data_IF_880254425704
#
_entry.id   IF_880254425704
#
_cell.length_a   1.000
_cell.length_b   1.000
_cell.length_c   1.000
_cell.angle_alpha   90.00
_cell.angle_beta   90.00
_cell.angle_gamma   90.00
#
_symmetry.space_group_name_H-M   'P 1'
#
loop_
_entity.id
_entity.type
_entity.pdbx_description
1 polymer ?
#
# COMPACT_ATOMS: atom_id res chain seq x y z
N UNK A 1 30.10 -30.12 9.67
CA UNK A 1 30.22 -29.59 8.77
C UNK A 1 29.32 -28.63 8.09
N UNK A 2 29.62 -27.41 7.39
CA UNK A 2 28.53 -26.52 6.93
C UNK A 2 29.00 -26.83 5.48
N UNK A 3 28.09 -26.85 4.54
CA UNK A 3 28.33 -26.83 3.39
C UNK A 3 29.39 -25.87 2.49
N UNK A 4 29.79 -26.05 1.68
CA UNK A 4 31.01 -24.75 1.32
C UNK A 4 30.38 -24.54 -0.11
N UNK A 5 29.28 -24.26 -0.23
CA UNK A 5 28.91 -23.69 -1.17
C UNK A 5 29.21 -22.30 -1.28
N UNK A 6 29.66 -21.45 -2.53
CA UNK A 6 30.20 -20.28 -2.54
C UNK A 6 29.03 -18.94 -1.86
N UNK A 7 29.09 -18.24 -1.24
CA UNK A 7 27.96 -17.22 -1.10
C UNK A 7 27.68 -16.72 -2.98
N UNK A 8 26.19 -17.00 -3.13
CA UNK A 8 25.73 -16.42 -4.35
C UNK A 8 25.76 -14.87 -4.26
N UNK A 9 26.25 -14.44 -5.58
CA UNK A 9 26.26 -12.22 -5.35
C UNK A 9 24.23 -11.78 -5.36
N UNK A 10 24.08 -11.06 -5.14
CA UNK A 10 22.82 -10.48 -5.03
C UNK A 10 22.85 -10.34 -6.36
N UNK A 11 23.38 -9.47 -7.14
CA UNK A 11 23.62 -9.06 -8.52
C UNK A 11 23.56 -10.08 -9.59
N UNK A 12 23.62 -11.07 -9.25
CA UNK A 12 23.48 -12.80 -10.47
C UNK A 12 21.96 -12.79 -9.76
N UNK A 13 21.33 -12.91 -9.17
CA UNK A 13 20.34 -13.12 -8.50
C UNK A 13 18.98 -12.38 -9.54
N UNK A 14 18.09 -13.16 -10.30
CA UNK A 14 17.03 -12.31 -11.37
C UNK A 14 16.04 -11.85 -10.17
N UNK A 15 15.93 -11.93 -8.88
CA UNK A 15 14.49 -11.50 -8.06
C UNK A 15 15.22 -10.42 -7.75
N UNK A 16 16.67 -9.97 -8.15
CA UNK A 16 16.86 -8.70 -7.42
C UNK A 16 17.39 -7.86 -9.01
N UNK A 17 16.87 -8.31 -10.26
CA UNK A 17 17.40 -7.66 -11.20
C UNK A 17 16.59 -6.33 -11.43
N UNK A 18 17.07 -4.72 -11.33
CA UNK A 18 16.33 -3.85 -11.73
C UNK A 18 16.01 -3.06 -10.32
N UNK A 19 16.62 -3.82 -8.95
CA UNK A 19 15.75 -3.47 -7.80
C UNK A 19 17.06 -2.88 -6.65
N UNK A 20 18.59 -3.37 -6.94
CA UNK A 20 19.43 -3.03 -5.96
C UNK A 20 20.67 -1.70 -6.75
N UNK A 21 21.28 -1.17 -6.20
CA UNK A 21 21.39 0.60 -6.14
C UNK A 21 22.62 0.14 -4.96
N UNK A 22 23.76 -0.10 -5.61
CA UNK A 22 25.02 -0.05 -5.00
C UNK A 22 25.50 1.53 -4.69
N UNK A 23 25.13 2.21 -3.68
CA UNK A 23 25.84 3.60 -3.11
C UNK A 23 27.58 3.97 -2.38
N UNK A 24 27.91 2.53 -2.16
CA UNK A 24 29.40 2.55 -1.92
C UNK A 24 30.14 3.36 -2.52
N UNK A 25 31.26 3.53 -1.89
CA UNK A 25 32.43 3.89 -1.95
C UNK A 25 33.75 3.29 -2.91
N UNK A 26 33.24 1.53 -2.54
CA UNK A 26 34.38 0.46 -2.47
C UNK A 26 35.61 0.40 -1.74
N UNK A 27 35.52 1.52 -0.89
CA UNK A 27 36.87 1.45 -0.12
C UNK A 27 36.19 1.04 1.55
N UNK A 28 35.27 1.83 2.07
CA UNK A 28 34.75 2.04 3.62
C UNK A 28 33.31 2.23 3.17
N UNK A 29 32.61 2.15 2.68
CA UNK A 29 31.06 2.92 2.33
C UNK A 29 30.81 1.57 1.42
N UNK A 30 30.00 0.87 2.05
CA UNK A 30 29.24 -0.63 1.18
C UNK A 30 27.67 -0.21 1.43
N UNK A 31 27.00 0.54 1.19
CA UNK A 31 25.76 0.78 1.43
C UNK A 31 25.05 0.12 -0.20
N UNK A 32 24.14 -0.74 0.39
CA UNK A 32 23.19 -1.46 -0.67
C UNK A 32 21.92 -0.67 -0.40
N UNK A 33 21.36 -0.74 -1.74
CA UNK A 33 19.81 -0.34 -1.26
C UNK A 33 19.07 -0.43 -2.42
N UNK A 34 18.08 -1.70 -1.43
CA UNK A 34 17.10 -2.64 -2.60
C UNK A 34 15.80 -1.41 -2.55
N UNK A 35 15.24 -0.97 -3.49
CA UNK A 35 13.85 -0.85 -4.10
C UNK A 35 13.15 -1.58 -4.04
N UNK A 36 11.53 -1.64 -4.10
CA UNK A 36 10.26 -2.60 -3.91
C UNK A 36 10.47 -3.50 -3.13
N UNK A 37 10.41 -3.45 -2.07
CA UNK A 37 10.74 -4.65 -1.30
C UNK A 37 9.34 -5.63 -1.04
N UNK A 38 9.82 -6.75 -0.54
CA UNK A 38 8.69 -7.56 -0.76
C UNK A 38 8.95 -8.45 0.32
N UNK A 39 7.86 -9.39 0.85
CA UNK A 39 8.30 -10.30 2.07
C UNK A 39 9.29 -11.15 1.56
N UNK A 40 8.99 -11.66 0.89
CA UNK A 40 10.51 -12.70 0.25
C UNK A 40 11.71 -12.56 0.08
N UNK A 41 12.42 -10.68 0.27
CA UNK A 41 13.57 -10.12 0.74
C UNK A 41 13.45 -10.04 2.54
N UNK A 42 12.75 -10.81 2.89
CA UNK A 42 13.49 -10.90 4.31
C UNK A 42 14.55 -11.62 4.74
N UNK A 43 15.74 -11.53 4.45
CA UNK A 43 17.07 -12.01 4.67
C UNK A 43 18.21 -11.94 5.45
N UNK A 44 19.29 -12.47 6.32
CA UNK A 44 20.26 -12.20 6.16
C UNK A 44 21.13 -12.18 5.14
N UNK A 45 21.39 -10.84 4.90
CA UNK A 45 22.79 -9.96 3.84
C UNK A 45 23.72 -9.55 4.79
N UNK A 46 25.02 -10.29 3.78
CA UNK A 46 26.15 -10.48 3.93
C UNK A 46 26.93 -9.58 2.86
N UNK A 47 27.70 -8.84 3.42
CA UNK A 47 28.76 -7.95 3.07
C UNK A 47 30.61 -8.37 2.87
N UNK A 48 30.60 -8.85 1.28
CA UNK A 48 31.89 -10.06 0.83
C UNK A 48 32.82 -8.32 0.12
N UNK A 49 33.76 -8.31 0.73
CA UNK A 49 34.34 -8.15 -0.31
C UNK A 49 36.05 -9.06 -0.71
N UNK A 50 36.71 -8.35 -1.99
CA UNK A 50 38.01 -8.87 -2.88
C UNK A 50 39.38 -7.92 -2.40
N UNK A 51 40.33 -8.55 -2.08
CA UNK A 51 41.47 -7.88 -1.56
C UNK A 51 42.44 -7.85 -3.15
N UNK A 52 43.02 -7.21 -3.10
CA UNK A 52 44.44 -7.41 -4.68
C UNK A 52 45.42 -8.31 -4.45
N UNK A 53 45.16 -8.49 -3.43
CA UNK A 53 45.92 -10.26 -3.12
C UNK A 53 45.51 -11.67 -3.98
N UNK A 54 45.71 -11.74 -5.23
CA UNK A 54 44.83 -13.19 -5.50
C UNK A 54 44.34 -14.23 -4.54
N UNK A 55 43.15 -14.53 -4.78
CA UNK A 55 41.80 -15.37 -3.98
C UNK A 55 41.82 -14.84 -2.61
N UNK A 56 42.34 -13.89 -1.82
CA UNK A 56 41.70 -13.59 -0.71
C UNK A 56 40.53 -12.43 -0.43
N UNK A 57 39.40 -13.21 -0.06
CA UNK A 57 37.95 -12.91 -0.30
C UNK A 57 37.81 -12.59 1.66
N UNK A 58 37.10 -11.62 2.18
CA UNK A 58 36.74 -11.34 3.33
C UNK A 58 34.82 -11.28 3.61
N UNK A 59 34.56 -12.13 3.75
CA UNK A 59 32.69 -12.34 4.00
C UNK A 59 33.04 -11.93 5.71
N UNK A 60 32.16 -11.09 6.21
CA UNK A 60 31.48 -10.76 7.42
C UNK A 60 30.71 -11.91 8.53
N UNK A 61 31.52 -12.45 9.40
CA UNK A 61 30.56 -13.36 10.11
C UNK A 61 29.38 -13.09 10.69
N UNK A 62 29.28 -11.79 10.96
CA UNK A 62 27.45 -11.28 10.98
C UNK A 62 27.45 -10.65 9.72
N UNK A 63 26.00 -10.74 9.11
CA UNK A 63 24.95 -10.44 8.71
C UNK A 63 24.49 -9.12 8.67
N UNK A 64 23.29 -8.51 8.18
CA UNK A 64 22.44 -7.17 8.61
C UNK A 64 20.99 -8.51 8.07
N UNK A 65 20.47 -8.50 9.22
CA UNK A 65 18.89 -9.33 9.05
C UNK A 65 17.81 -7.76 8.72
N UNK A 66 17.30 -8.34 7.16
CA UNK A 66 16.38 -7.63 6.90
C UNK A 66 14.64 -8.02 6.95
N UNK A 67 13.93 -7.42 7.91
CA UNK A 67 12.77 -8.48 8.12
C UNK A 67 11.42 -7.60 7.09
N UNK A 68 11.19 -7.63 6.27
CA UNK A 68 9.79 -6.94 5.80
C UNK A 68 8.59 -7.35 5.46
N UNK A 69 7.32 -6.91 6.18
CA UNK A 69 5.82 -7.32 6.59
C UNK A 69 4.97 -5.95 6.02
N UNK A 70 4.07 -6.32 5.89
CA UNK A 70 2.63 -5.53 6.03
C UNK A 70 2.11 -5.11 7.22
N UNK A 71 1.17 -3.79 7.67
CA UNK A 71 0.26 -3.71 8.33
C UNK A 71 -0.83 -4.44 8.19
N UNK A 72 -1.44 -4.85 9.60
CA UNK A 72 -2.85 -5.74 9.51
C UNK A 72 -3.65 -4.93 10.78
N UNK A 73 -5.07 -5.11 10.42
CA UNK A 73 -5.22 -4.77 11.84
C UNK A 73 -6.53 -5.49 12.59
N UNK A 74 -5.72 -6.16 13.87
CA UNK A 74 -6.36 -7.11 14.78
C UNK A 74 -7.36 -6.55 15.42
N UNK A 75 -8.62 -7.02 15.03
CA UNK A 75 -10.06 -7.05 16.04
C UNK A 75 -9.48 -8.01 17.15
N UNK A 76 -10.15 -7.30 18.45
CA UNK A 76 -10.11 -7.98 19.36
C UNK A 76 -11.41 -7.86 20.33
N UNK A 77 -11.72 -7.84 22.00
CA UNK A 77 -12.51 -7.48 22.84
C UNK A 77 -13.64 -7.83 23.05
N UNK A 78 -14.57 -7.73 23.80
CA UNK A 78 -15.95 -9.11 24.16
C UNK A 78 -17.30 -8.81 22.66
N UNK A 79 -18.67 -8.89 23.58
CA UNK A 79 -19.79 -9.31 22.62
C UNK A 79 -20.16 -8.26 22.11
N UNK A 80 -19.62 -6.59 22.79
CA UNK A 80 -20.57 -5.37 22.53
C UNK A 80 -19.30 -4.52 21.90
N UNK A 81 -18.47 -4.48 22.46
CA UNK A 81 -17.26 -3.73 22.18
C UNK A 81 -16.07 -4.52 21.66
N UNK A 82 -15.44 -3.72 20.58
CA UNK A 82 -14.13 -4.51 19.72
C UNK A 82 -13.02 -3.49 19.97
N UNK A 83 -11.88 -3.51 20.35
CA UNK A 83 -10.57 -3.26 20.28
C UNK A 83 -9.91 -3.60 19.06
N UNK A 84 -9.39 -2.45 18.32
CA UNK A 84 -8.63 -2.72 17.04
C UNK A 84 -6.99 -2.60 17.25
N UNK A 85 -6.50 -2.94 17.11
CA UNK A 85 -4.77 -2.83 16.89
C UNK A 85 -4.36 -2.96 15.60
N UNK A 86 -3.30 -1.75 15.17
CA UNK A 86 -2.57 -1.57 14.34
C UNK A 86 -1.30 -2.73 14.81
N UNK A 87 -1.34 -4.24 13.87
CA UNK A 87 -0.09 -4.90 14.48
C UNK A 87 0.81 -5.40 12.66
N UNK A 88 1.72 -6.12 13.05
CA UNK A 88 3.12 -5.96 12.53
C UNK A 88 3.87 -7.48 13.24
N UNK A 89 4.36 -8.06 11.97
CA UNK A 89 5.10 -9.57 12.48
C UNK A 89 6.90 -9.06 13.00
N UNK A 90 6.89 -7.52 12.64
CA UNK A 90 8.36 -6.96 13.23
C UNK A 90 8.37 -5.80 13.79
N UNK A 91 9.26 -5.47 14.49
CA UNK A 91 9.72 -4.42 15.44
C UNK A 91 10.06 -2.94 14.12
N UNK A 92 9.01 -2.21 14.12
CA UNK A 92 9.22 -1.18 13.48
C UNK A 92 10.49 -0.32 14.51
N UNK A 93 11.42 0.00 13.53
CA UNK A 93 12.55 0.98 13.99
C UNK A 93 11.66 2.58 14.06
N UNK A 94 12.36 3.24 14.96
CA UNK A 94 12.27 4.53 15.04
C UNK A 94 11.34 5.14 15.95
N UNK A 95 10.19 3.99 16.72
CA UNK A 95 9.06 4.86 17.19
C UNK A 95 7.81 5.55 16.34
N UNK A 96 7.58 4.03 15.69
CA UNK A 96 6.30 5.00 14.83
C UNK A 96 5.10 5.14 15.41
N UNK A 97 4.68 6.45 14.63
CA UNK A 97 3.07 6.94 14.86
C UNK A 97 2.60 6.50 13.88
N UNK A 98 1.43 5.78 14.06
CA UNK A 98 0.20 5.35 13.84
C UNK A 98 -0.93 5.97 13.40
N UNK A 99 -1.45 5.88 11.73
CA UNK A 99 -2.32 6.57 11.49
C UNK A 99 -4.10 5.54 11.54
N UNK A 100 -4.98 5.78 12.03
CA UNK A 100 -6.06 4.73 11.96
C UNK A 100 -6.81 5.69 10.46
N UNK A 101 -7.33 4.74 10.04
CA UNK A 101 -8.66 5.66 8.93
C UNK A 101 -9.41 4.82 8.97
N UNK A 102 -10.61 5.43 8.98
CA UNK A 102 -12.26 4.90 8.96
C UNK A 102 -12.91 5.28 7.38
N UNK A 103 -13.44 4.22 6.90
CA UNK A 103 -13.62 4.20 5.87
C UNK A 103 -12.88 5.27 4.11
N UNK A 104 -11.71 4.81 4.76
CA UNK A 104 -10.74 5.81 4.20
C UNK A 104 -10.57 6.95 4.51
N UNK A 105 -11.38 7.40 5.77
CA UNK A 105 -11.03 8.94 6.01
C UNK A 105 -10.19 8.84 6.98
N UNK A 106 -9.01 9.85 7.37
CA UNK A 106 -8.01 9.59 8.10
C UNK A 106 -8.68 10.31 9.64
N UNK A 107 -8.80 9.68 11.18
CA UNK A 107 -9.82 9.84 12.17
C UNK A 107 -8.28 10.23 13.33
N UNK A 108 -7.54 9.50 13.38
CA UNK A 108 -6.35 10.03 14.38
C UNK A 108 -4.59 9.69 13.96
N UNK A 109 -4.04 10.10 14.85
CA UNK A 109 -2.67 9.50 15.32
C UNK A 109 -2.01 9.40 16.54
N UNK A 110 -1.44 8.29 16.40
CA UNK A 110 -0.92 8.04 17.53
C UNK A 110 0.33 7.29 17.80
N UNK A 111 1.05 7.17 18.77
CA UNK A 111 2.09 6.40 19.12
C UNK A 111 1.89 4.59 19.45
N UNK A 112 0.21 4.84 20.19
CA UNK A 112 0.16 3.77 20.53
C UNK A 112 -0.62 2.81 19.29
N UNK A 113 0.02 1.32 19.05
CA UNK A 113 -0.59 0.60 17.82
C UNK A 113 -2.51 0.65 18.00
N UNK A 114 -2.56 0.85 19.15
CA UNK A 114 -3.92 0.70 19.46
C UNK A 114 -4.85 1.75 19.32
N UNK A 115 -6.37 1.65 18.40
CA UNK A 115 -7.28 2.69 18.06
C UNK A 115 -7.32 3.13 19.43
N UNK A 116 -7.71 4.91 19.59
CA UNK A 116 -7.90 5.34 21.49
C UNK A 116 -9.21 5.04 21.78
N UNK A 117 -10.38 4.89 20.51
CA UNK A 117 -11.90 4.66 20.99
C UNK A 117 -12.38 2.88 20.74
N UNK A 118 -13.37 2.75 21.54
CA UNK A 118 -13.97 1.40 21.68
C UNK A 118 -14.58 1.29 20.54
N UNK A 119 -14.94 0.13 19.38
CA UNK A 119 -16.16 0.33 18.16
C UNK A 119 -16.95 -0.89 18.50
N UNK A 120 -17.95 -0.37 18.26
CA UNK A 120 -19.27 -1.27 18.23
C UNK A 120 -19.17 -2.83 17.29
N UNK A 121 -19.28 -3.83 18.27
CA UNK A 121 -19.71 -4.90 17.11
C UNK A 121 -20.20 -4.83 16.20
N UNK A 122 -21.39 -3.73 16.38
CA UNK A 122 -22.35 -4.02 15.33
C UNK A 122 -21.91 -2.50 13.78
N UNK A 123 -20.35 -2.41 14.43
CA UNK A 123 -20.30 -1.26 13.23
C UNK A 123 -20.19 -1.89 11.71
N UNK A 124 -20.96 -1.02 10.57
CA UNK A 124 -20.80 -1.46 9.36
C UNK A 124 -19.51 -0.57 8.56
N UNK A 125 -18.73 0.19 9.69
CA UNK A 125 -17.53 0.86 9.15
C UNK A 125 -16.37 0.13 8.67
N UNK A 126 -15.12 -0.09 7.91
CA UNK A 126 -14.19 -0.51 7.48
C UNK A 126 -12.87 0.15 8.22
N UNK A 127 -11.83 -0.21 8.87
CA UNK A 127 -11.22 0.09 9.89
C UNK A 127 -9.58 -0.07 8.72
N UNK A 128 -8.67 0.62 8.55
CA UNK A 128 -7.44 0.25 8.67
C UNK A 128 -6.33 1.28 9.16
N UNK A 129 -5.07 1.13 8.88
CA UNK A 129 -3.90 1.99 9.98
C UNK A 129 -2.43 1.65 8.61
N UNK A 130 -2.12 3.18 9.17
CA UNK A 130 -0.86 3.36 8.46
C UNK A 130 0.39 3.78 9.71
N UNK A 131 1.37 3.44 8.84
CA UNK A 131 2.48 4.37 9.43
C UNK A 131 2.74 5.62 9.01
N UNK A 132 2.94 6.81 9.89
CA UNK A 132 3.11 8.36 9.56
C UNK A 132 4.67 8.43 8.67
N UNK A 133 4.02 8.87 7.19
CA UNK A 133 5.19 8.97 6.56
C UNK A 133 5.66 7.57 5.37
N UNK A 134 4.93 6.90 5.79
CA UNK A 134 4.74 5.41 4.63
C UNK A 134 3.10 4.93 4.96
N UNK A 135 2.45 6.08 4.15
CA UNK A 135 0.83 6.28 4.05
C UNK A 135 0.75 5.48 2.91
N UNK A 136 1.74 5.40 2.20
CA UNK A 136 1.15 3.70 0.88
C UNK A 136 0.95 2.92 1.21
N UNK A 137 1.68 2.31 2.33
CA UNK A 137 1.59 1.01 3.13
C UNK A 137 0.58 0.67 4.05
N UNK A 138 -0.37 1.33 3.21
CA UNK A 138 -2.17 1.26 4.32
C UNK A 138 -2.06 -0.14 4.39
N UNK A 139 -2.68 -0.60 5.45
CA UNK A 139 -3.09 -1.75 5.92
C UNK A 139 -4.60 -2.25 4.95
N UNK A 140 -5.13 -3.57 4.49
CA UNK A 140 -5.93 -4.34 4.28
C UNK A 140 -7.05 -3.50 5.51
N UNK A 141 -8.49 -3.16 4.87
CA UNK A 141 -9.48 -2.73 5.69
C UNK A 141 -10.20 -3.79 6.59
N UNK A 142 -10.37 -4.04 7.63
CA UNK A 142 -11.28 -4.85 8.05
C UNK A 142 -12.50 -4.54 8.59
N UNK A 143 -13.33 -5.25 8.62
CA UNK A 143 -14.96 -5.31 9.35
C UNK A 143 -15.06 -6.10 10.68
N UNK A 144 -15.93 -5.35 11.02
CA UNK A 144 -15.52 -5.31 13.00
C UNK A 144 -17.12 -6.54 12.86
N UNK A 145 -17.98 -6.44 12.07
CA UNK A 145 -19.27 -7.53 12.15
C UNK A 145 -18.87 -8.71 11.00
N UNK A 146 -17.69 -8.74 10.67
CA UNK A 146 -16.87 -10.02 10.10
C UNK A 146 -17.26 -10.23 8.73
N UNK A 147 -18.45 -9.97 7.80
CA UNK A 147 -18.46 -10.44 6.52
C UNK A 147 -18.44 -9.08 5.43
N UNK A 148 -19.33 -8.28 6.31
CA UNK A 148 -19.49 -6.65 5.56
C UNK A 148 -19.28 -5.15 5.65
N UNK A 149 -18.57 -4.59 5.49
CA UNK A 149 -18.20 -3.25 5.82
C UNK A 149 -18.28 -2.62 4.66
N UNK A 150 -17.74 -0.96 4.90
CA UNK A 150 -17.37 -0.24 3.74
C UNK A 150 -16.30 -0.13 3.56
N UNK A 151 -15.56 -0.74 2.26
CA UNK A 151 -14.00 -0.77 2.26
C UNK A 151 -13.92 -0.52 0.46
N UNK A 152 -12.61 -0.01 0.34
CA UNK A 152 -11.66 0.14 -1.39
C UNK A 152 -10.91 -0.51 -0.84
N UNK A 153 -10.38 -1.21 -1.96
CA UNK A 153 -9.11 -1.58 -2.18
C UNK A 153 -8.57 -1.53 -3.47
N UNK A 154 -7.71 -0.68 -3.32
CA UNK A 154 -6.75 -0.78 -5.39
C UNK A 154 -6.25 -1.58 -5.60
N UNK A 155 -6.31 -2.11 -6.53
CA UNK A 155 -5.27 -3.20 -7.38
C UNK A 155 -3.41 -3.18 -7.41
N UNK A 156 -3.25 -1.48 -7.61
CA UNK A 156 -2.32 -0.78 -7.61
C UNK A 156 -1.98 0.64 -7.16
N UNK A 157 -1.18 0.57 -6.20
CA UNK A 157 -1.07 2.38 -5.12
C UNK A 157 -0.23 2.85 -5.98
N UNK A 158 0.53 2.49 -7.06
CA UNK A 158 1.75 3.26 -7.73
C UNK A 158 1.80 2.89 -9.14
N UNK A 159 1.68 3.69 -10.08
CA UNK A 159 1.26 2.73 -11.52
C UNK A 159 2.33 4.05 -12.24
N UNK A 160 3.51 3.51 -13.09
CA UNK A 160 4.07 3.79 -13.98
C UNK A 160 4.11 3.31 -15.63
N UNK A 161 3.91 4.58 -16.12
CA UNK A 161 3.07 4.01 -17.38
C UNK A 161 4.18 5.29 -18.70
N UNK A 162 3.76 5.51 -19.97
CA UNK A 162 4.24 6.01 -20.65
C UNK A 162 3.14 7.03 -21.45
N UNK A 163 3.40 8.47 -21.01
CA UNK A 163 2.94 9.56 -22.40
C UNK A 163 2.15 9.03 -23.31
N UNK A 164 0.84 9.64 -24.05
CA UNK A 164 0.54 9.12 -25.03
C UNK A 164 -0.14 7.53 -24.40
N UNK A 165 0.20 6.88 -24.16
CA UNK A 165 -0.54 5.34 -23.67
C UNK A 165 -1.70 5.36 -23.13
N UNK A 166 -2.34 4.54 -22.49
CA UNK A 166 -3.81 3.90 -21.99
C UNK A 166 -3.03 3.24 -20.48
N UNK A 167 -3.76 3.70 -20.08
CA UNK A 167 -3.91 3.26 -18.33
C UNK A 167 -5.27 2.23 -17.59
N UNK A 168 -5.58 1.44 -17.14
CA UNK A 168 -6.55 1.07 -16.77
C UNK A 168 -6.05 1.43 -15.01
N UNK A 169 -7.09 2.20 -14.26
CA UNK A 169 -6.32 2.26 -12.75
C UNK A 169 -7.96 1.78 -12.02
N UNK A 170 -7.55 0.11 -11.41
CA UNK A 170 -8.84 0.00 -10.99
C UNK A 170 -9.02 -0.53 -8.90
N UNK A 171 -9.95 -0.54 -8.61
CA UNK A 171 -10.08 -0.82 -7.49
C UNK A 171 -11.27 -2.16 -7.34
N UNK A 172 -11.65 -2.86 -5.93
CA UNK A 172 -12.97 -3.64 -5.30
C UNK A 172 -13.17 -2.52 -4.67
N UNK A 173 -14.10 -2.78 -4.53
CA UNK A 173 -15.02 -2.11 -3.33
C UNK A 173 -16.40 -2.91 -3.40
N UNK A 174 -16.43 -2.75 -1.46
CA UNK A 174 -17.92 -3.26 -0.77
C UNK A 174 -18.68 -2.41 -0.09
N UNK A 175 -19.74 -2.43 -0.16
CA UNK A 175 -20.41 -1.27 0.23
C UNK A 175 -21.58 -2.12 1.49
N UNK A 176 -22.43 -1.82 2.43
CA UNK A 176 -23.44 -2.62 3.38
C UNK A 176 -24.33 -2.28 2.47
N UNK A 177 -24.77 -1.73 1.98
CA UNK A 177 -26.14 -0.75 0.85
C UNK A 177 -25.62 -1.05 -0.59
N UNK A 178 -26.75 -1.15 -1.70
CA UNK A 178 -26.76 -0.28 -2.65
C UNK A 178 -25.91 0.54 -3.05
N UNK A 179 -25.22 1.05 -3.90
CA UNK A 179 -25.02 2.39 -4.30
C UNK A 179 -25.86 3.26 -5.64
N UNK A 180 -25.80 4.68 -4.97
CA UNK A 180 -26.57 5.39 -6.02
C UNK A 180 -25.37 6.16 -6.90
N UNK A 181 -24.18 6.11 -6.59
CA UNK A 181 -23.28 6.32 -7.63
C UNK A 181 -21.99 6.21 -7.27
N UNK A 182 -20.90 5.92 -7.78
CA UNK A 182 -19.83 5.82 -7.91
C UNK A 182 -18.82 6.25 -9.25
N UNK A 183 -17.72 7.21 -8.83
CA UNK A 183 -16.78 7.38 -9.83
C UNK A 183 -15.16 7.68 -9.51
N UNK A 184 -14.72 8.15 -10.13
CA UNK A 184 -13.10 8.30 -9.59
C UNK A 184 -12.92 9.93 -9.71
N UNK A 185 -12.09 10.36 -9.06
CA UNK A 185 -11.96 11.92 -9.35
C UNK A 185 -10.51 11.56 -8.73
N UNK A 186 -9.68 13.21 -9.16
CA UNK A 186 -7.80 13.42 -8.40
C UNK A 186 -8.11 14.23 -6.94
N UNK A 187 -7.18 13.60 -6.45
CA UNK A 187 -6.87 14.10 -4.81
C UNK A 187 -6.67 15.36 -4.86
N UNK A 188 -6.10 15.88 -5.86
CA UNK A 188 -5.31 17.30 -5.90
C UNK A 188 -6.41 18.33 -5.88
N UNK A 189 -7.63 17.93 -5.80
CA UNK A 189 -8.46 19.25 -6.44
C UNK A 189 -9.74 18.82 -5.07
N UNK A 190 -9.54 20.15 -4.45
CA UNK A 190 -10.43 20.44 -3.73
C UNK A 190 -11.90 20.11 -2.92
N UNK A 191 -12.59 19.77 -4.24
CA UNK A 191 -13.80 19.25 -4.58
C UNK A 191 -13.73 18.25 -5.30
N UNK A 192 -14.01 16.66 -5.01
CA UNK A 192 -14.29 15.81 -5.31
C UNK A 192 -14.97 15.56 -6.75
N UNK A 193 -14.67 15.65 -8.00
CA UNK A 193 -15.64 15.44 -9.07
C UNK A 193 -15.79 14.70 -10.18
N UNK A 194 -16.47 13.93 -11.04
CA UNK A 194 -16.46 12.96 -11.74
C UNK A 194 -15.27 13.13 -12.83
N UNK A 195 -14.67 12.29 -12.68
CA UNK A 195 -13.50 12.71 -14.03
C UNK A 195 -14.08 12.72 -15.41
N UNK A 196 -15.21 11.91 -15.89
CA UNK A 196 -15.94 12.15 -16.66
C UNK A 196 -16.63 13.29 -17.24
N UNK A 197 -16.69 14.24 -16.08
CA UNK A 197 -17.03 15.85 -16.23
C UNK A 197 -15.78 16.78 -15.41
N UNK A 198 -14.79 16.21 -15.86
CA UNK A 198 -13.48 17.21 -15.75
C UNK A 198 -13.08 17.18 -17.40
N UNK A 199 -13.18 19.10 -17.95
CA UNK A 199 -12.84 19.42 -19.09
C UNK A 199 -11.36 18.60 -19.34
N UNK A 200 -10.41 18.55 -19.03
CA UNK A 200 -9.65 17.82 -19.58
C UNK A 200 -9.76 16.75 -19.73
N UNK A 201 -10.41 15.68 -19.31
CA UNK A 201 -10.50 14.79 -19.92
C UNK A 201 -11.44 14.34 -20.66
N UNK A 202 -11.93 14.97 -21.15
CA UNK A 202 -13.37 15.04 -22.45
C UNK A 202 -12.49 13.98 -23.47
N UNK A 203 -13.04 13.05 -23.84
CA UNK A 203 -12.94 12.02 -24.96
C UNK A 203 -11.69 10.95 -24.11
N UNK A 204 -11.35 11.26 -23.29
CA UNK A 204 -10.46 10.30 -22.60
C UNK A 204 -10.10 9.72 -21.62
N UNK A 205 -11.30 9.71 -21.11
CA UNK A 205 -12.17 8.55 -19.53
C UNK A 205 -12.98 7.84 -19.58
N UNK A 206 -13.03 6.44 -19.08
CA UNK A 206 -14.26 5.69 -19.31
C UNK A 206 -14.42 5.01 -18.45
N UNK A 207 -15.41 4.47 -18.01
CA UNK A 207 -15.48 3.28 -17.17
C UNK A 207 -16.12 2.13 -17.40
N UNK A 208 -15.17 1.25 -18.18
CA UNK A 208 -15.61 -0.08 -18.60
C UNK A 208 -16.07 -1.13 -18.06
N UNK A 209 -16.35 -1.21 -16.93
CA UNK A 209 -17.40 -1.48 -15.85
C UNK A 209 -18.20 -1.19 -15.24
N UNK A 210 -18.94 0.15 -15.76
CA UNK A 210 -19.85 0.96 -14.72
C UNK A 210 -21.32 0.33 -14.59
N UNK A 211 -21.09 0.08 -13.29
CA UNK A 211 -22.76 -0.57 -13.48
C UNK A 211 -23.65 0.03 -12.42
N UNK A 212 -24.91 0.04 -12.31
CA UNK A 212 -25.44 0.96 -10.98
C UNK A 212 -26.21 0.13 -9.99
N UNK A 213 -26.56 0.49 -9.29
CA UNK A 213 -27.68 -0.40 -8.11
C UNK A 213 -26.67 -1.85 -7.83
N UNK A 214 -25.23 -1.81 -7.31
CA UNK A 214 -24.60 -2.87 -6.72
C UNK A 214 -24.25 -2.58 -5.56
N UNK A 215 -23.41 -3.57 -4.57
CA UNK A 215 -23.14 -3.21 -3.29
C UNK A 215 -21.81 -3.71 -3.22
N UNK A 216 -21.35 -4.44 -4.22
CA UNK A 216 -19.88 -4.78 -4.33
C UNK A 216 -19.90 -4.75 -5.84
N UNK A 217 -18.32 -4.29 -6.42
CA UNK A 217 -17.78 -4.75 -6.99
C UNK A 217 -16.58 -4.54 -8.26
N UNK A 218 -15.88 -4.89 -9.16
CA UNK A 218 -14.52 -3.99 -9.23
C UNK A 218 -15.42 -2.38 -9.59
N UNK A 219 -14.31 -1.39 -9.66
CA UNK A 219 -14.26 -0.31 -10.22
C UNK A 219 -13.01 -0.03 -11.31
N UNK A 220 -13.29 0.15 -12.52
CA UNK A 220 -12.14 0.77 -13.58
C UNK A 220 -12.39 1.68 -14.02
N UNK A 221 -11.28 2.84 -13.43
CA UNK A 221 -11.06 3.86 -14.41
C UNK A 221 -9.98 3.82 -15.92
N UNK A 222 -10.63 3.84 -16.88
CA UNK A 222 -9.63 4.05 -18.17
C UNK A 222 -9.27 5.13 -18.52
N UNK A 223 -7.74 6.07 -18.47
CA UNK A 223 -7.66 7.16 -19.17
C UNK A 223 -6.96 6.27 -20.29
N UNK A 224 -7.20 7.23 -21.41
CA UNK A 224 -6.50 7.12 -22.81
C UNK A 224 -5.44 8.34 -22.81
N UNK A 225 -4.61 8.23 -24.06
CA UNK A 225 -3.70 9.51 -24.20
C UNK A 225 -3.44 10.51 -23.46
N UNK A 226 -2.70 10.00 -22.61
CA UNK A 226 -1.58 10.34 -21.17
C UNK A 226 -0.89 11.33 -21.03
N UNK A 227 -1.11 12.21 -20.26
CA UNK A 227 -0.26 13.02 -20.36
C UNK A 227 0.23 13.70 -18.97
N UNK A 228 1.39 14.36 -18.85
CA UNK A 228 1.99 14.29 -17.69
C UNK A 228 1.83 15.21 -16.58
N UNK A 229 0.59 16.30 -17.07
CA UNK A 229 -0.84 16.62 -16.27
C UNK A 229 -1.09 15.71 -15.57
N UNK A 230 -1.32 14.70 -15.62
CA UNK A 230 -2.25 13.24 -15.59
C UNK A 230 -1.68 12.42 -14.20
N UNK A 231 -0.48 13.15 -13.92
CA UNK A 231 0.53 11.88 -12.96
C UNK A 231 0.50 12.64 -11.67
N UNK A 232 -0.88 12.03 -11.22
CA UNK A 232 -1.59 12.73 -9.83
C UNK A 232 -2.25 11.80 -9.18
N UNK A 233 -2.35 11.70 -7.87
CA UNK A 233 -3.36 10.83 -6.92
C UNK A 233 -4.52 10.75 -7.33
N UNK A 234 -5.10 9.40 -7.56
CA UNK A 234 -6.61 9.34 -8.49
C UNK A 234 -7.46 8.42 -6.72
N UNK A 235 -8.50 9.07 -6.81
CA UNK A 235 -9.28 7.93 -5.63
C UNK A 235 -10.37 7.97 -6.69
N UNK A 236 -10.69 6.50 -5.83
CA UNK A 236 -12.48 6.02 -6.04
C UNK A 236 -13.14 6.46 -4.62
N UNK A 237 -14.42 7.31 -5.00
CA UNK A 237 -15.36 6.75 -4.03
C UNK A 237 -16.96 6.22 -4.27
N UNK A 238 -17.83 5.62 -3.39
CA UNK A 238 -19.06 5.28 -3.74
C UNK A 238 -19.94 6.04 -2.69
N UNK A 239 -21.02 6.10 -3.21
CA UNK A 239 -22.37 6.58 -1.87
C UNK A 239 -23.33 5.97 -2.48
N UNK A 240 -23.83 5.45 -1.31
CA UNK A 240 -25.23 5.18 -1.01
C UNK A 240 -26.11 6.03 -0.79
N UNK A 241 -27.57 5.72 -0.50
CA UNK A 241 -28.57 6.84 0.23
C UNK A 241 -28.08 7.23 1.82
N UNK A 242 -27.03 7.00 2.23
CA UNK A 242 -27.11 7.61 3.68
C UNK A 242 -25.52 7.23 4.15
N UNK A 243 -24.31 7.32 3.34
CA UNK A 243 -23.15 7.13 3.17
C UNK A 243 -22.32 7.57 1.71
N UNK A 244 -21.12 7.95 2.28
CA UNK A 244 -20.16 8.33 0.75
C UNK A 244 -18.69 7.71 1.40
N UNK A 245 -17.80 6.95 1.03
CA UNK A 245 -16.89 6.41 1.14
C UNK A 245 -15.63 7.21 1.20
N UNK A 246 -14.78 7.69 1.80
CA UNK A 246 -13.67 8.55 1.18
C UNK A 246 -14.08 10.37 1.59
N UNK A 247 -14.79 10.78 1.50
CA UNK A 247 -15.19 12.21 1.77
C UNK A 247 -15.60 12.37 3.07
N UNK A 248 -14.89 13.01 3.91
CA UNK A 248 -15.03 13.96 4.68
C UNK A 248 -13.58 14.38 5.29
#
# INVERSE_FOLDING_TARGET
METGEDPEDLGQDPEYAGRLEYHGDKKKDCTLRITDLRESDSATYKFRFITDQEGRTYTGKLGVTLSVTGLQVKVTGGHQDKILTCITTCTLTGNPTYIWYKNGQHLDESTSPQYKNSVSSNSIDGYSCAVKGQEDFLSPAVCVQGQSCYRVTYTKRRICVLKGSTVDISCTYVGYYYTTSTFWFRSDKSIPEDLTTDPGYVGRVQYPDKEIRRYKGPSILRITDLREEDSVEYRFTFKTDNFEWGHR
#
